data_IF_455576338403
#
_entry.id   IF_455576338403
#
_cell.length_a   1.000
_cell.length_b   1.000
_cell.length_c   1.000
_cell.angle_alpha   90.00
_cell.angle_beta   90.00
_cell.angle_gamma   90.00
#
_symmetry.space_group_name_H-M   'P 1'
#
loop_
_entity.id
_entity.type
_entity.pdbx_description
1 polymer ?
#
# COMPACT_ATOMS: atom_id res chain seq x y z
N UNK A 1 2.68 -30.19 -11.17
CA UNK A 1 4.04 -30.67 -10.20
C UNK A 1 3.29 -29.67 -8.87
N UNK A 2 2.66 -30.32 -7.59
CA UNK A 2 2.43 -29.35 -7.03
C UNK A 2 3.71 -28.67 -6.23
N UNK A 3 3.84 -27.31 -6.09
CA UNK A 3 5.00 -26.50 -5.90
C UNK A 3 4.91 -26.47 -4.17
N UNK A 4 5.49 -27.45 -3.55
CA UNK A 4 5.71 -27.22 -1.99
C UNK A 4 6.03 -25.81 -1.52
N UNK A 5 5.06 -24.96 -0.89
CA UNK A 5 4.74 -23.92 -0.47
C UNK A 5 6.06 -23.99 1.04
N UNK A 6 7.14 -23.50 1.07
CA UNK A 6 8.06 -23.49 2.25
C UNK A 6 7.43 -22.27 2.94
N UNK A 7 7.70 -22.46 4.49
CA UNK A 7 8.07 -21.18 5.02
C UNK A 7 8.85 -20.31 4.92
N UNK A 8 8.84 -19.15 5.06
CA UNK A 8 9.60 -17.82 4.57
C UNK A 8 10.31 -18.30 5.88
N UNK A 9 11.50 -17.94 5.77
CA UNK A 9 12.40 -17.49 7.06
C UNK A 9 12.92 -16.05 7.31
N UNK A 10 12.98 -15.45 8.71
CA UNK A 10 13.90 -14.43 8.56
C UNK A 10 12.61 -13.14 8.60
N UNK A 11 13.58 -11.55 8.62
CA UNK A 11 12.33 -10.82 8.80
C UNK A 11 11.97 -10.49 7.48
N UNK A 12 10.71 -9.77 7.80
CA UNK A 12 9.87 -9.46 6.54
C UNK A 12 9.97 -7.91 6.91
N UNK A 13 10.82 -7.05 5.42
CA UNK A 13 10.49 -5.54 6.11
C UNK A 13 9.10 -5.11 4.65
N UNK A 14 8.42 -4.23 5.27
CA UNK A 14 6.88 -3.88 4.51
C UNK A 14 7.38 -2.48 4.57
N UNK A 15 7.94 -1.49 3.57
CA UNK A 15 7.69 -0.47 3.45
C UNK A 15 6.65 0.24 2.55
N UNK A 16 6.52 1.27 3.74
CA UNK A 16 4.93 1.72 3.04
C UNK A 16 4.98 3.34 2.24
N UNK A 17 4.62 3.37 1.47
CA UNK A 17 4.42 4.55 0.43
C UNK A 17 3.24 5.46 1.40
N UNK A 18 3.33 6.85 1.90
CA UNK A 18 2.60 7.43 2.46
C UNK A 18 2.27 6.66 4.22
N UNK A 19 3.70 6.16 5.11
CA UNK A 19 3.97 5.77 6.21
C UNK A 19 3.06 6.59 7.54
N UNK A 20 2.83 7.57 7.08
CA UNK A 20 2.31 8.50 8.41
C UNK A 20 0.62 8.96 8.02
N UNK A 21 0.30 7.94 7.18
CA UNK A 21 -1.13 8.34 6.41
C UNK A 21 -2.06 7.07 7.60
N UNK A 22 -3.51 7.89 7.76
CA UNK A 22 -4.13 7.14 8.44
C UNK A 22 -4.02 5.69 8.48
N UNK A 23 -4.36 5.06 7.21
CA UNK A 23 -4.37 3.87 6.94
C UNK A 23 -2.97 2.79 7.36
N UNK A 24 -2.22 3.65 7.39
CA UNK A 24 -0.48 2.90 7.57
C UNK A 24 0.07 2.70 9.06
N UNK A 25 -0.70 4.27 10.05
CA UNK A 25 -0.68 3.82 11.59
C UNK A 25 -1.76 3.84 12.02
N UNK A 26 -2.49 3.14 11.43
CA UNK A 26 -3.56 2.19 12.10
C UNK A 26 -3.06 0.75 11.82
N UNK A 27 -2.56 0.25 10.60
CA UNK A 27 -2.24 -1.10 10.55
C UNK A 27 -0.97 -1.10 11.68
N UNK A 28 0.12 -0.45 11.45
CA UNK A 28 1.41 -0.43 12.27
C UNK A 28 0.79 -0.87 13.92
N UNK A 29 0.40 0.37 14.11
CA UNK A 29 -0.12 0.13 15.54
C UNK A 29 -0.86 -0.42 16.14
N UNK A 30 -2.03 -0.96 15.16
CA UNK A 30 -2.32 -2.83 15.45
C UNK A 30 -1.95 -3.89 15.54
N UNK A 31 -0.46 -3.85 14.40
CA UNK A 31 0.30 -4.74 14.51
C UNK A 31 0.91 -5.09 15.58
N UNK A 32 1.81 -3.85 15.95
CA UNK A 32 2.48 -3.54 17.52
C UNK A 32 1.57 -4.19 19.09
N UNK A 33 0.55 -3.17 18.53
CA UNK A 33 -0.25 -3.96 19.99
C UNK A 33 -0.58 -5.53 20.31
N UNK A 34 -0.29 -5.92 18.62
CA UNK A 34 -0.79 -7.28 18.76
C UNK A 34 0.13 -7.73 19.44
N UNK A 35 1.57 -7.79 18.87
CA UNK A 35 2.54 -8.49 19.48
C UNK A 35 2.85 -8.08 20.99
N UNK A 36 2.22 -6.63 21.26
CA UNK A 36 2.43 -6.70 23.25
C UNK A 36 1.24 -7.64 23.89
N UNK A 37 0.69 -8.25 22.94
CA UNK A 37 -0.70 -8.69 23.40
C UNK A 37 -1.51 -7.96 24.18
N UNK A 38 -1.57 -6.65 23.88
CA UNK A 38 -2.93 -5.67 23.92
C UNK A 38 -3.99 -5.36 23.42
N UNK A 39 -3.94 -5.91 22.09
CA UNK A 39 -5.11 -5.92 21.51
C UNK A 39 -5.16 -7.28 20.31
N UNK A 40 -6.52 -8.37 20.16
CA UNK A 40 -6.08 -8.95 19.07
C UNK A 40 -6.44 -8.41 17.71
N UNK A 41 -5.60 -9.40 16.68
CA UNK A 41 -5.80 -9.04 14.96
C UNK A 41 -7.34 -8.71 14.61
N UNK A 42 -8.33 -8.76 15.12
CA UNK A 42 -9.42 -9.21 14.99
C UNK A 42 -9.82 -8.75 13.20
N UNK A 43 -9.30 -7.74 13.03
CA UNK A 43 -9.36 -7.28 11.49
C UNK A 43 -8.90 -7.85 10.43
N UNK A 44 -7.99 -9.19 10.92
CA UNK A 44 -7.03 -9.85 9.95
C UNK A 44 -7.31 -11.66 9.83
N UNK A 45 -7.92 -11.26 8.73
CA UNK A 45 -9.14 -12.80 8.07
C UNK A 45 -7.80 -14.13 8.49
N UNK A 46 -6.30 -13.62 8.11
CA UNK A 46 -5.31 -14.31 8.14
C UNK A 46 -4.70 -15.19 9.23
N UNK A 47 -4.75 -13.91 9.90
CA UNK A 47 -4.44 -14.31 11.84
C UNK A 47 -5.86 -14.70 12.85
N UNK A 48 -6.73 -14.77 12.43
CA UNK A 48 -8.26 -15.03 13.20
C UNK A 48 -9.32 -16.14 12.41
N UNK A 49 -9.29 -16.17 11.47
CA UNK A 49 -9.69 -17.01 11.00
C UNK A 49 -9.33 -18.34 10.66
N UNK A 50 -10.55 -19.36 10.52
CA UNK A 50 -10.40 -20.96 10.51
C UNK A 50 -10.74 -21.40 9.65
N UNK A 51 -10.12 -22.66 8.63
CA UNK A 51 -10.96 -23.62 7.56
C UNK A 51 -11.01 -24.38 8.37
N UNK A 52 -12.08 -25.44 8.05
CA UNK A 52 -12.47 -26.43 8.07
C UNK A 52 -11.74 -27.83 7.50
N UNK A 53 -11.07 -28.36 8.04
CA UNK A 53 -10.20 -29.43 7.38
C UNK A 53 -11.13 -30.46 6.96
N UNK A 54 -10.79 -31.91 6.30
CA UNK A 54 -11.96 -32.59 5.82
C UNK A 54 -12.47 -33.72 6.97
N UNK A 55 -11.17 -33.52 7.83
CA UNK A 55 -12.13 -34.20 9.04
C UNK A 55 -12.75 -33.61 10.42
N UNK A 56 -13.21 -32.58 9.55
CA UNK A 56 -13.96 -31.46 10.28
C UNK A 56 -13.28 -30.64 11.32
N UNK A 57 -12.18 -30.77 11.80
CA UNK A 57 -11.39 -30.16 12.62
C UNK A 57 -10.94 -28.92 12.45
N UNK A 58 -10.79 -27.18 12.95
CA UNK A 58 -10.94 -26.15 12.31
C UNK A 58 -9.15 -25.82 12.70
N UNK A 59 -8.79 -25.38 11.77
CA UNK A 59 -7.48 -24.83 11.73
C UNK A 59 -7.29 -23.30 11.39
N UNK A 60 -6.56 -22.35 12.33
CA UNK A 60 -6.64 -20.75 11.80
C UNK A 60 -5.62 -21.22 10.39
N UNK A 61 -5.75 -20.24 9.65
CA UNK A 61 -5.62 -19.75 8.37
C UNK A 61 -4.09 -19.92 8.30
N UNK A 62 -3.21 -19.00 9.80
CA UNK A 62 -1.74 -18.81 10.45
C UNK A 62 -1.39 -20.19 10.52
N UNK A 63 -1.96 -21.31 10.83
CA UNK A 63 -1.39 -22.38 10.91
C UNK A 63 -1.14 -23.22 9.93
N UNK A 64 -2.17 -23.00 9.14
CA UNK A 64 -1.90 -23.81 7.73
C UNK A 64 -1.08 -23.30 6.26
N UNK A 65 -1.28 -21.82 6.22
CA UNK A 65 -0.50 -20.68 5.53
C UNK A 65 0.75 -20.74 5.85
N UNK A 66 2.06 -20.83 5.36
CA UNK A 66 3.35 -20.51 6.24
C UNK A 66 3.31 -18.63 5.79
N UNK A 67 2.74 -18.23 6.72
CA UNK A 67 2.85 -16.53 6.88
C UNK A 67 3.90 -15.95 7.66
N UNK A 68 4.50 -15.12 7.81
CA UNK A 68 5.36 -14.26 8.34
C UNK A 68 4.87 -13.96 9.59
N UNK A 69 5.51 -14.42 11.04
CA UNK A 69 5.30 -14.36 12.03
C UNK A 69 4.85 -12.49 12.44
N UNK A 70 4.14 -12.01 12.73
CA UNK A 70 3.80 -10.51 13.18
C UNK A 70 4.79 -10.50 13.68
N UNK A 71 5.83 -10.90 15.02
CA UNK A 71 7.32 -10.34 15.36
C UNK A 71 8.23 -10.16 14.60
N UNK A 72 8.06 -10.93 13.00
CA UNK A 72 9.25 -10.82 12.48
C UNK A 72 8.92 -9.76 11.18
N UNK A 73 8.06 -8.73 11.54
CA UNK A 73 7.58 -7.94 10.55
C UNK A 73 8.61 -6.35 10.95
N UNK A 74 9.43 -5.80 10.20
CA UNK A 74 10.24 -4.64 10.08
C UNK A 74 8.98 -3.72 9.43
N UNK A 75 8.52 -2.21 10.10
CA UNK A 75 7.81 -1.51 9.16
C UNK A 75 8.81 -0.23 9.16
N UNK A 76 8.43 0.75 7.93
CA UNK A 76 9.75 1.84 7.67
C UNK A 76 8.69 2.06 5.85
N UNK A 77 9.02 3.48 5.47
CA UNK A 77 8.22 3.86 4.72
C UNK A 77 9.01 5.42 4.25
N UNK A 78 8.14 5.65 3.10
CA UNK A 78 8.43 7.01 2.79
C UNK A 78 7.03 8.14 3.06
N UNK A 79 7.46 9.17 3.32
CA UNK A 79 6.02 10.44 3.49
C UNK A 79 6.44 11.63 3.08
N UNK A 80 5.79 12.19 2.61
CA UNK A 80 6.15 13.80 2.68
C UNK A 80 5.77 14.63 3.37
N UNK A 81 6.10 14.30 4.72
CA UNK A 81 6.03 14.86 5.54
C UNK A 81 7.09 14.46 6.76
N UNK A 82 7.66 14.74 7.27
CA UNK A 82 8.94 14.24 8.26
C UNK A 82 8.50 13.83 9.57
N UNK A 83 7.00 13.77 10.66
CA UNK A 83 6.49 13.42 11.26
C UNK A 83 6.58 11.81 11.71
N UNK A 84 7.34 11.56 13.01
CA UNK A 84 7.06 10.04 12.98
C UNK A 84 5.78 9.19 13.39
N UNK A 85 5.80 7.80 13.26
CA UNK A 85 4.62 7.31 12.90
C UNK A 85 3.53 7.48 14.27
N UNK A 86 4.42 8.31 15.50
CA UNK A 86 3.14 8.49 16.23
C UNK A 86 2.80 9.98 16.12
N UNK A 87 3.66 10.60 15.83
CA UNK A 87 3.15 12.18 15.71
C UNK A 87 2.28 12.21 14.41
N UNK A 88 2.19 11.15 13.23
CA UNK A 88 1.34 11.59 11.76
C UNK A 88 -0.05 10.65 12.68
N UNK A 89 0.06 9.52 12.98
CA UNK A 89 -1.15 9.00 14.34
C UNK A 89 -2.06 10.06 14.89
N UNK A 90 -0.97 11.03 16.12
CA UNK A 90 -1.70 11.31 16.31
C UNK A 90 -2.31 12.51 15.80
N UNK A 91 -2.02 12.90 14.43
CA UNK A 91 -2.45 13.96 13.46
C UNK A 91 -3.49 13.77 13.18
N UNK A 92 -3.72 12.20 12.32
CA UNK A 92 -4.89 11.79 12.01
C UNK A 92 -6.10 11.36 12.52
N UNK A 93 -6.20 11.12 13.79
CA UNK A 93 -6.94 11.10 15.00
C UNK A 93 -7.96 10.40 14.84
N UNK A 94 -7.41 9.00 13.97
CA UNK A 94 -8.05 7.42 13.67
C UNK A 94 -8.22 6.64 15.13
N UNK A 95 -7.30 6.63 15.97
CA UNK A 95 -6.78 6.18 17.02
C UNK A 95 -6.50 7.62 18.10
N UNK A 96 -6.84 7.14 19.12
CA UNK A 96 -7.07 8.02 20.39
C UNK A 96 -5.59 7.94 21.13
N UNK A 97 -5.39 9.15 21.93
CA UNK A 97 -3.77 8.41 22.43
C UNK A 97 -3.73 7.39 23.41
N UNK A 98 -4.84 7.34 24.57
CA UNK A 98 -4.72 5.69 24.78
C UNK A 98 -4.62 4.25 23.92
N UNK A 99 -4.93 4.27 22.76
CA UNK A 99 -4.84 3.18 21.41
C UNK A 99 -3.39 3.17 21.33
N UNK A 100 -2.63 4.50 21.49
CA UNK A 100 -1.14 4.59 20.89
C UNK A 100 -0.12 4.37 22.21
N UNK A 101 0.00 4.66 23.05
CA UNK A 101 0.61 4.81 24.41
C UNK A 101 1.13 3.39 24.62
N UNK A 102 0.29 2.51 24.57
CA UNK A 102 1.30 0.97 24.63
C UNK A 102 2.41 0.38 23.80
N UNK A 103 2.32 1.87 22.99
CA UNK A 103 3.30 0.88 21.50
C UNK A 103 3.69 2.38 20.86
N UNK A 104 4.21 3.74 21.68
CA UNK A 104 4.44 4.49 21.45
C UNK A 104 5.81 5.04 21.20
N UNK A 105 6.85 3.86 21.92
CA UNK A 105 8.49 4.16 21.93
C UNK A 105 8.82 3.33 19.72
N UNK A 106 7.88 2.11 19.97
CA UNK A 106 8.25 1.50 18.49
C UNK A 106 7.75 2.48 17.66
N UNK A 107 6.40 3.35 17.33
CA UNK A 107 6.08 4.24 16.93
C UNK A 107 6.64 5.25 16.62
N UNK A 108 7.15 6.21 17.84
CA UNK A 108 8.20 6.92 17.62
C UNK A 108 9.48 6.75 16.49
N UNK A 109 10.24 5.10 17.02
CA UNK A 109 11.23 5.12 16.14
C UNK A 109 11.08 4.62 14.74
N UNK A 110 9.74 4.42 14.01
CA UNK A 110 9.51 4.72 12.55
C UNK A 110 9.65 6.25 12.25
N UNK A 111 10.95 6.54 11.63
CA UNK A 111 10.74 7.69 11.07
C UNK A 111 10.72 7.69 9.24
N UNK A 112 10.03 8.53 8.65
CA UNK A 112 9.74 8.03 6.94
C UNK A 112 10.90 8.54 6.41
N UNK A 113 11.31 7.67 5.40
CA UNK A 113 12.41 8.12 4.26
C UNK A 113 11.68 9.83 3.67
N UNK A 114 12.37 10.54 2.96
CA UNK A 114 11.89 11.56 2.30
C UNK A 114 11.14 10.89 0.65
N UNK A 115 9.85 11.17 0.48
CA UNK A 115 9.20 10.41 -0.45
C UNK A 115 9.48 11.04 -2.38
N UNK A 116 9.34 10.04 -2.79
CA UNK A 116 8.77 10.83 -4.25
C UNK A 116 7.36 11.18 -4.48
N UNK A 117 7.66 12.43 -5.28
CA UNK A 117 6.23 13.36 -5.05
C UNK A 117 6.11 14.23 -6.27
N UNK A 118 5.77 14.61 -6.90
CA UNK A 118 5.18 15.64 -7.90
C UNK A 118 3.69 16.13 -7.52
N UNK A 119 3.56 17.28 -7.27
CA UNK A 119 2.34 18.23 -7.14
C UNK A 119 1.94 17.93 -8.02
N UNK A 120 2.28 18.18 -9.27
CA UNK A 120 1.32 17.70 -10.66
C UNK A 120 -0.05 16.87 -10.17
N UNK A 121 0.82 15.46 -9.78
CA UNK A 121 0.15 14.39 -9.72
C UNK A 121 -1.14 14.06 -8.06
N UNK A 122 -0.88 15.51 -7.41
CA UNK A 122 -1.49 15.09 -6.29
C UNK A 122 -1.37 16.80 -5.68
N UNK A 123 -2.32 17.41 -6.41
CA UNK A 123 -2.55 18.83 -6.75
C UNK A 123 -2.83 19.90 -5.38
N UNK A 124 -3.51 19.29 -4.67
CA UNK A 124 -3.70 19.66 -3.16
C UNK A 124 -2.79 19.23 -1.64
N UNK A 125 -1.81 18.37 -2.15
CA UNK A 125 -0.97 18.00 -1.19
C UNK A 125 0.42 19.30 -1.20
N UNK A 126 0.83 19.66 0.38
CA UNK A 126 1.53 20.27 0.02
C UNK A 126 3.18 19.70 0.89
N UNK A 127 3.80 18.37 0.52
CA UNK A 127 5.04 18.05 1.48
C UNK A 127 6.11 18.62 1.27
N UNK A 128 7.33 18.98 2.32
CA UNK A 128 8.25 19.38 1.89
C UNK A 128 9.62 18.33 2.59
N UNK A 129 8.98 17.06 2.84
CA UNK A 129 9.87 15.81 3.03
C UNK A 129 9.69 14.99 1.58
N UNK A 130 10.64 15.44 0.47
CA UNK A 130 10.73 15.15 -0.71
C UNK A 130 12.33 14.51 -1.49
N UNK A 131 11.99 13.41 -2.04
CA UNK A 131 13.15 13.47 -3.13
C UNK A 131 13.03 14.40 -3.86
N UNK A 132 15.06 14.64 -4.19
CA UNK A 132 14.95 15.58 -5.38
C UNK A 132 15.78 14.92 -6.26
N UNK A 133 15.17 14.71 -7.68
CA UNK A 133 16.04 14.31 -9.13
C UNK A 133 15.67 14.83 -10.31
N UNK A 134 16.70 14.97 -10.99
CA UNK A 134 16.30 15.73 -12.45
C UNK A 134 15.71 14.93 -13.21
N UNK A 135 15.55 13.62 -13.07
CA UNK A 135 14.81 12.57 -13.58
C UNK A 135 14.05 11.78 -12.64
N UNK A 136 12.94 11.39 -13.68
CA UNK A 136 12.10 10.16 -13.47
C UNK A 136 12.94 8.86 -12.79
N UNK A 137 14.17 8.79 -13.60
CA UNK A 137 14.97 7.58 -13.86
C UNK A 137 16.03 7.73 -12.18
N UNK A 138 16.45 8.82 -12.42
CA UNK A 138 17.02 8.86 -10.91
C UNK A 138 16.28 8.83 -9.61
N UNK A 139 14.97 9.07 -9.87
CA UNK A 139 14.50 8.95 -8.83
C UNK A 139 14.01 7.96 -8.15
N UNK A 140 13.42 6.76 -9.38
CA UNK A 140 13.68 5.42 -9.32
C UNK A 140 15.24 4.96 -8.48
N UNK A 141 16.02 5.24 -8.92
CA UNK A 141 17.96 4.67 -8.47
C UNK A 141 17.32 5.08 -7.16
N UNK A 142 17.29 6.25 -6.57
CA UNK A 142 17.43 6.87 -5.46
C UNK A 142 16.04 5.91 -4.46
N UNK A 143 14.81 5.72 -5.20
CA UNK A 143 13.95 4.72 -4.55
C UNK A 143 14.52 2.92 -4.28
N UNK A 144 15.53 2.88 -5.49
CA UNK A 144 15.99 1.67 -5.19
C UNK A 144 16.83 1.63 -4.18
N UNK A 145 17.68 2.62 -3.98
CA UNK A 145 18.87 2.29 -2.97
C UNK A 145 18.18 2.31 -1.52
N UNK A 146 16.93 3.00 -1.67
CA UNK A 146 16.39 3.24 -0.09
C UNK A 146 15.68 1.83 0.33
N UNK A 147 15.11 0.83 -0.53
CA UNK A 147 14.93 -0.26 -0.35
C UNK A 147 15.96 -1.19 -0.07
N UNK A 148 17.10 -1.35 -0.49
CA UNK A 148 18.47 -1.85 -0.20
C UNK A 148 18.67 -1.64 0.94
N UNK A 149 19.19 -0.66 1.34
CA UNK A 149 19.51 0.62 2.62
C UNK A 149 18.55 -0.17 4.13
N UNK A 150 17.48 -0.21 3.57
CA UNK A 150 16.35 -0.41 4.74
C UNK A 150 16.20 -2.07 4.77
N UNK A 151 16.76 -2.80 3.90
CA UNK A 151 16.62 -4.17 4.07
C UNK A 151 18.40 -4.59 4.82
N UNK A 152 18.99 -3.97 4.41
CA UNK A 152 20.09 -3.80 5.14
C UNK A 152 20.20 -3.26 6.14
N UNK A 153 19.55 -2.33 7.02
CA UNK A 153 19.86 -1.90 7.91
C UNK A 153 19.05 -2.94 9.31
N UNK A 154 18.03 -3.69 8.90
CA UNK A 154 17.14 -3.97 9.64
C UNK A 154 16.99 -5.49 9.97
N UNK A 155 18.03 -6.42 9.05
CA UNK A 155 18.93 -7.50 8.57
C UNK A 155 17.25 -8.40 7.89
N UNK A 156 16.45 -7.86 7.16
CA UNK A 156 15.56 -8.54 6.54
C UNK A 156 15.52 -8.75 5.56
N UNK A 157 15.24 -10.05 5.38
CA UNK A 157 15.13 -11.06 4.10
C UNK A 157 14.61 -10.98 3.15
N UNK A 158 13.61 -10.20 3.17
CA UNK A 158 12.46 -10.06 2.10
C UNK A 158 12.28 -8.61 2.10
N UNK A 159 11.68 -7.84 1.58
CA UNK A 159 10.88 -6.61 1.73
C UNK A 159 9.89 -6.70 0.68
N UNK A 160 8.26 -6.06 1.12
CA UNK A 160 6.97 -6.05 0.59
C UNK A 160 7.24 -4.60 0.59
N UNK A 161 6.83 -3.78 -0.70
CA UNK A 161 6.22 -2.16 -0.62
C UNK A 161 4.76 -2.10 -1.08
N UNK A 162 4.22 -1.36 -0.34
CA UNK A 162 2.72 -1.01 -0.23
C UNK A 162 2.42 0.38 -0.24
N UNK A 163 1.69 0.66 -1.82
CA UNK A 163 1.06 2.40 -1.39
C UNK A 163 0.36 2.37 -0.83
N UNK A 164 0.04 2.96 0.32
CA UNK A 164 -0.85 3.58 0.94
C UNK A 164 -0.97 5.35 1.25
N UNK A 165 -0.14 5.77 -0.11
CA UNK A 165 -0.19 7.33 -0.16
C UNK A 165 -1.84 7.17 -0.92
N UNK A 166 -1.86 8.83 -1.13
CA UNK A 166 -3.23 9.61 -1.90
C UNK A 166 -3.39 8.67 -3.33
N UNK A 167 -4.46 9.11 -3.60
CA UNK A 167 -4.87 9.08 -5.44
C UNK A 167 -4.02 9.68 -6.05
N UNK A 168 -3.64 9.42 -6.70
CA UNK A 168 -3.04 10.26 -8.15
C UNK A 168 -4.30 10.55 -8.98
N UNK A 169 -3.46 12.00 -10.06
CA UNK A 169 -4.72 12.33 -10.76
C UNK A 169 -5.08 11.11 -11.94
N UNK A 170 -6.46 11.39 -12.77
CA UNK A 170 -6.49 10.31 -13.99
C UNK A 170 -5.76 10.45 -14.94
N UNK A 171 -4.88 9.49 -15.44
CA UNK A 171 -4.35 9.59 -16.99
C UNK A 171 -5.22 8.47 -17.68
N UNK A 172 -4.86 8.38 -18.84
CA UNK A 172 -5.46 7.14 -19.61
C UNK A 172 -3.96 6.94 -19.97
N UNK A 173 -4.49 4.97 -20.09
CA UNK A 173 -3.19 4.37 -21.24
C UNK A 173 -1.98 5.09 -22.09
N UNK A 174 -1.30 5.40 -22.59
CA UNK A 174 -0.54 5.82 -23.51
C UNK A 174 0.58 4.89 -24.20
N UNK A 175 0.94 4.64 -25.23
CA UNK A 175 2.41 3.81 -25.88
C UNK A 175 3.26 4.22 -25.10
N UNK A 176 3.41 4.70 -23.91
CA UNK A 176 4.71 4.59 -22.65
C UNK A 176 4.37 3.53 -21.85
N UNK A 177 3.22 3.22 -21.89
CA UNK A 177 2.91 2.23 -20.75
C UNK A 177 2.63 0.71 -21.37
N UNK A 178 2.81 0.73 -22.32
CA UNK A 178 2.45 -0.23 -23.33
C UNK A 178 3.73 -1.61 -22.87
N UNK A 179 4.95 -1.27 -23.24
CA UNK A 179 6.07 -2.10 -22.96
C UNK A 179 6.83 -1.66 -22.05
N UNK A 180 7.99 -2.57 -21.52
CA UNK A 180 9.06 -1.49 -20.66
C UNK A 180 9.84 -1.06 -20.91
N UNK A 181 10.40 -1.74 -22.10
CA UNK A 181 11.23 -0.61 -23.12
C UNK A 181 11.09 1.03 -22.83
N UNK A 182 9.63 1.16 -23.80
CA UNK A 182 9.11 2.39 -23.43
C UNK A 182 8.98 3.04 -22.21
N UNK A 183 8.31 2.24 -20.91
CA UNK A 183 8.46 2.67 -19.83
C UNK A 183 9.39 3.38 -19.41
N UNK A 184 10.48 2.65 -19.15
CA UNK A 184 11.88 3.53 -19.22
C UNK A 184 12.44 4.14 -19.81
N UNK A 185 12.24 4.36 -21.10
CA UNK A 185 13.00 5.20 -21.85
C UNK A 185 12.21 6.73 -21.91
N UNK A 186 10.50 6.44 -21.05
CA UNK A 186 10.05 7.37 -20.84
C UNK A 186 10.62 8.11 -19.45
N UNK A 187 10.83 7.39 -18.48
CA UNK A 187 11.64 7.55 -17.23
C UNK A 187 12.79 8.65 -17.33
N UNK A 188 13.77 8.03 -18.37
CA UNK A 188 14.98 8.52 -18.39
C UNK A 188 15.00 9.92 -19.67
N UNK A 189 13.93 10.04 -20.25
CA UNK A 189 13.73 11.35 -21.03
C UNK A 189 12.45 12.32 -20.31
N UNK A 190 12.29 12.02 -18.94
CA UNK A 190 11.76 12.44 -18.15
C UNK A 190 10.30 12.92 -18.07
N UNK A 191 9.49 12.35 -18.96
CA UNK A 191 7.93 12.69 -19.36
C UNK A 191 7.51 12.31 -17.93
N UNK A 192 7.42 13.75 -17.18
CA UNK A 192 6.69 13.66 -16.21
C UNK A 192 5.24 13.93 -16.51
N UNK A 193 4.64 13.70 -17.71
CA UNK A 193 3.19 14.05 -17.84
C UNK A 193 2.60 12.21 -17.65
N UNK A 194 3.43 11.27 -17.75
CA UNK A 194 3.03 10.08 -18.25
C UNK A 194 3.79 9.03 -16.92
N UNK A 195 4.53 9.34 -16.36
CA UNK A 195 5.21 8.91 -15.60
C UNK A 195 4.78 9.71 -13.92
N UNK A 196 4.33 8.59 -13.47
CA UNK A 196 3.25 8.91 -11.76
C UNK A 196 4.37 8.54 -10.96
N UNK A 197 4.45 9.57 -9.66
CA UNK A 197 5.52 8.71 -8.58
C UNK A 197 5.05 7.52 -8.40
N UNK A 198 3.74 6.73 -8.25
CA UNK A 198 3.56 5.45 -8.22
C UNK A 198 3.79 4.10 -8.80
N UNK A 199 4.06 4.73 -10.76
CA UNK A 199 5.08 4.02 -11.06
C UNK A 199 6.77 3.88 -10.97
N UNK A 200 7.40 4.77 -10.29
CA UNK A 200 8.55 5.04 -10.26
C UNK A 200 8.88 4.25 -8.82
N UNK A 201 8.12 3.87 -7.60
CA UNK A 201 7.61 3.20 -6.33
C UNK A 201 7.63 1.57 -6.96
N UNK A 202 6.46 1.32 -7.75
CA UNK A 202 6.16 0.40 -7.89
C UNK A 202 7.73 -0.47 -8.98
N UNK A 203 8.06 0.40 -10.09
CA UNK A 203 9.82 -0.01 -10.78
C UNK A 203 10.32 -0.56 -9.58
N UNK A 204 11.13 1.00 -8.74
CA UNK A 204 12.17 0.51 -7.92
C UNK A 204 11.70 -0.93 -7.10
N UNK A 205 10.32 -1.01 -6.76
CA UNK A 205 10.39 -2.35 -5.54
C UNK A 205 10.47 -3.32 -6.96
N UNK A 206 10.09 -3.91 -7.63
CA UNK A 206 10.27 -4.86 -9.27
C UNK A 206 11.43 -4.91 -9.27
N UNK A 207 12.55 -3.90 -9.40
CA UNK A 207 14.05 -4.17 -9.84
C UNK A 207 14.27 -4.40 -8.89
N UNK A 208 14.00 -4.02 -7.31
CA UNK A 208 15.31 -4.69 -5.97
C UNK A 208 14.37 -6.49 -5.59
N UNK A 209 13.68 -6.69 -6.35
CA UNK A 209 12.91 -8.18 -6.08
C UNK A 209 11.84 -8.54 -4.84
N UNK A 210 11.35 -7.14 -4.81
CA UNK A 210 10.16 -6.97 -3.80
C UNK A 210 8.88 -6.69 -4.39
N UNK A 211 7.98 -7.56 -3.95
CA UNK A 211 6.75 -7.35 -4.46
C UNK A 211 5.82 -6.23 -4.04
N UNK A 212 5.33 -5.23 -5.29
CA UNK A 212 4.09 -4.24 -4.83
C UNK A 212 2.86 -4.51 -4.96
N UNK A 213 2.45 -3.71 -4.07
CA UNK A 213 1.27 -3.81 -3.64
C UNK A 213 0.68 -2.62 -3.64
N UNK A 214 -0.82 -1.91 -4.60
CA UNK A 214 -0.86 -1.13 -5.00
C UNK A 214 -2.68 -0.72 -3.78
N UNK A 215 -2.49 0.24 -3.20
CA UNK A 215 -3.66 0.54 -1.83
C UNK A 215 -4.58 1.22 -2.82
N UNK A 216 -4.35 2.34 -3.06
CA UNK A 216 -5.10 3.31 -4.21
C UNK A 216 -5.73 2.88 -5.84
N UNK A 217 -6.44 3.34 -6.28
CA UNK A 217 -6.92 3.91 -7.43
C UNK A 217 -5.59 4.03 -8.93
N UNK A 218 -4.78 4.59 -8.63
CA UNK A 218 -3.76 4.66 -9.19
C UNK A 218 -3.60 4.27 -10.58
N UNK A 219 -3.26 4.69 -12.16
CA UNK A 219 -2.48 4.01 -13.04
C UNK A 219 -1.40 3.60 -12.57
N UNK A 220 -0.81 2.05 -12.47
CA UNK A 220 0.26 1.91 -12.24
C UNK A 220 0.19 0.40 -12.38
N UNK A 221 0.19 -0.82 -11.66
CA UNK A 221 0.38 -2.33 -11.67
C UNK A 221 -0.56 -3.00 -12.87
N UNK A 222 -1.52 -2.00 -13.26
CA UNK A 222 -2.52 -2.34 -14.68
C UNK A 222 -2.00 -2.10 -15.67
N UNK A 223 -0.64 -1.66 -16.09
CA UNK A 223 -0.14 -1.50 -17.35
C UNK A 223 0.59 -2.64 -17.76
N UNK A 224 0.44 -2.51 -19.26
CA UNK A 224 1.57 -3.78 -19.67
C UNK A 224 2.95 -3.69 -19.53
N UNK A 225 3.33 -2.61 -19.31
CA UNK A 225 4.83 -2.75 -18.64
C UNK A 225 4.64 -3.24 -17.69
N UNK A 226 3.98 -2.80 -16.62
CA UNK A 226 4.46 -3.42 -15.26
C UNK A 226 4.08 -4.81 -15.46
N UNK A 227 3.23 -5.23 -16.11
CA UNK A 227 3.04 -6.79 -15.93
C UNK A 227 4.17 -7.50 -16.47
N UNK A 228 4.91 -6.89 -17.50
CA UNK A 228 6.17 -7.59 -18.69
C UNK A 228 7.10 -7.14 -17.53
N UNK A 229 7.23 -5.97 -17.06
CA UNK A 229 8.34 -6.38 -15.53
C UNK A 229 8.59 -7.06 -14.38
N UNK A 230 7.36 -7.29 -13.86
CA UNK A 230 7.14 -8.42 -12.91
C UNK A 230 7.36 -9.88 -13.21
N UNK A 231 6.67 -10.30 -14.48
CA UNK A 231 6.67 -11.31 -15.48
C UNK A 231 8.30 -11.77 -15.55
N UNK A 232 9.41 -11.17 -16.23
CA UNK A 232 10.87 -10.79 -16.40
C UNK A 232 11.29 -11.19 -15.41
N UNK A 233 11.24 -10.57 -13.80
CA UNK A 233 11.55 -10.76 -12.77
C UNK A 233 11.24 -11.69 -11.98
N UNK A 234 9.71 -11.92 -12.06
CA UNK A 234 9.31 -13.05 -11.47
C UNK A 234 8.61 -12.33 -10.15
N UNK A 235 8.22 -11.16 -9.92
CA UNK A 235 8.06 -10.26 -8.99
C UNK A 235 6.68 -10.45 -8.61
N UNK A 236 5.60 -10.53 -7.76
CA UNK A 236 4.57 -10.56 -7.71
C UNK A 236 4.12 -9.05 -7.31
N UNK A 237 2.68 -8.98 -7.97
CA UNK A 237 2.42 -7.89 -8.25
C UNK A 237 0.89 -7.35 -7.92
N UNK A 238 0.51 -6.73 -6.90
CA UNK A 238 -1.27 -6.94 -6.69
C UNK A 238 -1.85 -5.48 -6.40
N UNK A 239 -2.97 -5.34 -6.71
CA UNK A 239 -3.50 -4.15 -6.94
C UNK A 239 -5.27 -4.13 -6.66
N UNK A 240 -6.34 -3.13 -7.61
CA UNK A 240 -5.89 -2.15 -6.50
C UNK A 240 -7.22 -1.55 -6.02
N UNK A 241 -7.02 -0.38 -4.97
CA UNK A 241 -7.87 -0.12 -4.57
C UNK A 241 -8.02 -0.29 -2.90
N UNK A 242 -7.65 -0.19 -2.20
CA UNK A 242 -8.32 -0.96 -1.36
C UNK A 242 -10.30 -0.69 -0.59
N UNK A 243 -10.50 -2.00 -0.63
CA UNK A 243 -11.66 -2.03 -0.32
C UNK A 243 -12.54 -1.99 0.98
N UNK A 244 -13.20 -0.65 0.93
CA UNK A 244 -13.61 -0.18 2.31
C UNK A 244 -14.59 0.62 2.46
N UNK A 245 -15.12 0.87 3.46
CA UNK A 245 -16.76 1.87 3.30
C UNK A 245 -17.51 1.07 2.44
N UNK A 246 -18.10 1.78 1.84
CA UNK A 246 -19.25 1.80 0.62
C UNK A 246 -19.25 1.01 -0.03
N UNK A 247 -17.87 0.66 -0.42
CA UNK A 247 -17.87 -0.57 -1.28
C UNK A 247 -17.46 -1.74 -0.84
N UNK A 248 -16.80 -1.95 0.49
CA UNK A 248 -17.28 -3.05 1.04
C UNK A 248 -18.97 -3.49 1.72
N UNK A 249 -19.57 -2.51 1.82
CA UNK A 249 -20.68 -3.34 2.23
C UNK A 249 -21.54 -3.13 0.80
N UNK A 250 -21.41 -2.68 0.10
CA UNK A 250 -22.01 -2.96 -1.43
C UNK A 250 -21.60 -4.33 -1.54
N UNK A 251 -20.38 -5.05 -1.40
CA UNK A 251 -19.30 -6.26 -1.53
C UNK A 251 -20.45 -7.06 -0.78
N UNK A 252 -21.02 -6.71 0.05
CA UNK A 252 -21.43 -7.91 1.04
C UNK A 252 -23.26 -7.91 0.60
N UNK A 253 -23.75 -6.36 0.42
CA UNK A 253 -25.20 -6.60 -0.11
C UNK A 253 -25.40 -7.19 -0.76
N UNK A 254 -25.23 -6.85 -2.32
CA UNK A 254 -25.24 -7.36 -3.04
C UNK A 254 -25.63 -8.57 -4.11
N UNK A 255 -24.75 -9.34 -3.06
CA UNK A 255 -25.22 -11.02 -3.50
C UNK A 255 -26.31 -11.26 -2.22
N UNK A 256 -26.59 -10.85 -1.21
CA UNK A 256 -27.68 -11.18 -0.14
C UNK A 256 -28.52 -10.67 -1.27
N UNK A 257 -29.09 -9.06 -1.16
CA UNK A 257 -30.52 -8.90 -2.26
C UNK A 257 -30.34 -9.82 -3.40
N UNK A 258 -29.41 -10.08 -4.02
CA UNK A 258 -29.49 -10.75 -5.32
C UNK A 258 -30.25 -12.50 -5.00
N UNK A 259 -29.62 -13.18 -3.53
CA UNK A 259 -30.16 -14.02 -3.12
C UNK A 259 -31.55 -14.06 -2.61
N UNK A 260 -32.28 -13.20 -2.07
CA UNK A 260 -33.35 -12.67 -1.75
C UNK A 260 -34.40 -12.22 -3.26
N UNK A 261 -33.56 -11.95 -4.16
CA UNK A 261 -34.65 -11.93 -4.89
C UNK A 261 -34.83 -10.00 -5.10
N UNK A 262 -34.35 -9.37 -4.04
CA UNK A 262 -34.59 -8.22 -3.67
C UNK A 262 -34.15 -7.29 -4.91
N UNK A 263 -34.64 -6.52 -4.93
CA UNK A 263 -34.11 -5.04 -5.92
C UNK A 263 -34.01 -3.44 -4.71
N UNK A 264 -32.74 -3.38 -5.57
CA UNK A 264 -32.34 -1.99 -5.22
C UNK A 264 -32.74 -0.79 -6.01
N UNK A 265 -33.90 -0.10 -5.17
CA UNK A 265 -33.90 1.47 -5.78
C UNK A 265 -33.21 2.55 -6.03
N UNK A 266 -32.17 2.23 -5.24
CA UNK A 266 -31.28 3.39 -4.82
C UNK A 266 -30.42 2.83 -3.50
N UNK A 267 -29.25 3.56 -4.43
CA UNK A 267 -27.90 3.50 -2.55
C UNK A 267 -27.89 4.88 -2.40
N UNK A 268 -27.88 5.41 -1.55
CA UNK A 268 -27.06 6.94 -1.02
C UNK A 268 -25.90 6.82 -0.01
N UNK A 269 -24.87 7.11 0.48
CA UNK A 269 -23.55 7.22 0.85
C UNK A 269 -22.63 8.29 0.68
N UNK A 270 -22.47 8.67 2.19
CA UNK A 270 -21.05 9.58 1.86
C UNK A 270 -19.91 8.99 2.63
N UNK A 271 -18.65 9.48 1.87
CA UNK A 271 -17.77 9.30 2.52
C UNK A 271 -16.74 10.47 3.93
N UNK A 272 -16.69 9.22 4.61
CA UNK A 272 -15.67 10.68 5.72
C UNK A 272 -14.60 9.92 5.78
N UNK A 273 -13.35 10.97 4.87
CA UNK A 273 -11.97 10.82 4.56
C UNK A 273 -11.45 11.04 5.91
N UNK A 274 -10.50 10.34 6.22
CA UNK A 274 -9.61 10.14 7.17
C UNK A 274 -8.59 11.40 6.49
N UNK A 275 -7.59 12.06 7.98
CA UNK A 275 -6.48 12.38 7.02
C UNK A 275 -6.79 13.63 6.00
N UNK A 276 -5.54 13.75 4.96
CA UNK A 276 -5.79 15.06 4.17
C UNK A 276 -6.30 14.44 2.58
N UNK A 277 -6.95 12.92 2.84
CA UNK A 277 -7.84 12.20 1.56
C UNK A 277 -8.58 12.89 0.93
N UNK A 278 -9.46 13.93 2.34
CA UNK A 278 -11.05 14.76 1.64
C UNK A 278 -9.95 15.87 0.64
N UNK A 279 -8.91 16.49 0.88
CA UNK A 279 -8.41 17.29 0.50
C UNK A 279 -7.79 17.13 -0.86
N UNK A 280 -7.43 15.87 -1.23
CA UNK A 280 -6.98 15.50 -2.47
C UNK A 280 -7.92 14.93 -3.68
N UNK A 281 -8.87 14.43 -3.08
CA UNK A 281 -9.89 14.29 -3.59
C UNK A 281 -11.26 15.32 -4.01
N UNK A 282 -11.07 16.42 -3.34
CA UNK A 282 -11.28 17.85 -3.81
C UNK A 282 -11.43 18.76 -5.30
N UNK A 283 -10.44 17.85 -5.25
CA UNK A 283 -9.53 18.20 -6.61
C UNK A 283 -10.06 16.87 -7.89
N UNK A 284 -10.69 17.56 -9.06
CA UNK A 284 -11.57 16.55 -9.64
C UNK A 284 -10.71 15.84 -10.63
N UNK A 285 -9.64 15.99 -11.05
CA UNK A 285 -8.68 15.22 -12.01
C UNK A 285 -8.10 13.90 -10.74
N UNK A 286 -8.02 14.43 -9.73
CA UNK A 286 -8.28 12.97 -8.60
C UNK A 286 -8.60 11.99 -8.26
N UNK A 287 -10.22 12.98 -8.01
CA UNK A 287 -11.38 12.63 -7.91
C UNK A 287 -11.90 11.19 -9.17
N UNK A 288 -11.36 11.65 -10.31
CA UNK A 288 -11.89 11.17 -11.28
C UNK A 288 -11.12 9.53 -11.46
N UNK A 289 -9.72 9.80 -10.78
CA UNK A 289 -9.22 8.04 -10.84
C UNK A 289 -9.92 7.18 -9.95
N UNK A 290 -10.33 7.79 -8.94
CA UNK A 290 -11.48 7.02 -8.03
C UNK A 290 -12.60 6.42 -8.47
N UNK A 291 -13.63 7.68 -9.71
CA UNK A 291 -14.40 7.13 -10.17
C UNK A 291 -14.16 5.73 -11.22
N UNK A 292 -13.11 5.96 -11.92
CA UNK A 292 -13.35 5.15 -12.96
C UNK A 292 -12.45 3.74 -12.26
N UNK A 293 -12.08 3.77 -11.33
CA UNK A 293 -11.46 2.60 -10.05
C UNK A 293 -12.52 1.91 -10.34
N UNK A 294 -14.04 2.77 -10.18
CA UNK A 294 -14.89 1.82 -8.67
C UNK A 294 -16.31 1.99 -10.07
#
# INVERSE_FOLDING_TARGET
>A
MEQEIKPASGRLGVLVVGVGGAVATTMITGTLASRKGLAKPIGSITQMAAMRMENNEQKLIKDIVPLTDLNDIVFGGWDIFPDNAYEAAMYAEVLKEKDLNGVKEELEAIKPMPAAFDHNWAKRLNGTHVKKAATRWEMVEQLRQDIRDFKAANNCERVVVLWAASTEIYIPLSDEHMSLAALEKAMKENNTDVISPSMCYAYAAIAEDAPFVMGAPNLCVDTPAMWEFSKQKNVPISGKDFKSGQTLMKTVLAPMFKTRMLGVNGWFSTNILGNRDGEVLDDPDNFKTKEVSK
#
